data_IF_376381996528
#
_entry.id   IF_376381996528
#
_cell.length_a   1.000
_cell.length_b   1.000
_cell.length_c   1.000
_cell.angle_alpha   90.00
_cell.angle_beta   90.00
_cell.angle_gamma   90.00
#
_symmetry.space_group_name_H-M   'P 1'
#
loop_
_entity.id
_entity.type
_entity.pdbx_description
1 polymer ?
#
# COMPACT_ATOMS: atom_id res chain seq x y z
N UNK A 1 -47.84 18.25 5.79
CA UNK A 1 -47.20 17.94 7.66
C UNK A 1 -46.23 16.76 7.48
N UNK A 2 -46.74 15.20 7.18
CA UNK A 2 -45.66 14.13 6.90
C UNK A 2 -44.63 13.71 5.96
N UNK A 3 -44.87 14.78 4.45
CA UNK A 3 -43.55 14.40 3.80
C UNK A 3 -42.71 15.86 4.26
N UNK A 4 -43.27 17.01 4.92
CA UNK A 4 -42.09 18.04 5.45
C UNK A 4 -41.50 17.31 6.77
N UNK A 5 -41.80 16.71 7.47
CA UNK A 5 -40.94 15.95 8.73
C UNK A 5 -40.01 14.88 8.33
N UNK A 6 -40.85 14.00 6.65
CA UNK A 6 -39.97 13.08 6.23
C UNK A 6 -38.72 13.76 5.26
N UNK A 7 -38.92 14.64 5.13
CA UNK A 7 -37.60 15.27 4.37
C UNK A 7 -36.79 16.19 5.63
N UNK A 8 -36.95 16.31 6.93
CA UNK A 8 -36.40 17.05 8.06
C UNK A 8 -35.38 15.74 8.32
N UNK A 9 -36.08 14.84 8.42
CA UNK A 9 -35.44 13.40 9.54
C UNK A 9 -34.54 13.08 8.37
N UNK A 10 -35.24 12.93 6.78
CA UNK A 10 -33.57 12.53 6.12
C UNK A 10 -32.42 13.45 5.63
N UNK A 11 -32.59 15.08 5.81
CA UNK A 11 -31.45 15.77 5.89
C UNK A 11 -30.62 15.38 7.45
N UNK A 12 -31.45 15.45 8.74
CA UNK A 12 -30.35 15.48 9.86
C UNK A 12 -29.61 13.98 9.75
N UNK A 13 -30.31 12.51 9.00
CA UNK A 13 -29.54 11.49 9.22
C UNK A 13 -28.47 11.36 8.37
N UNK A 14 -28.73 12.34 6.87
CA UNK A 14 -27.99 12.21 5.51
C UNK A 14 -26.35 13.62 6.88
N UNK A 15 -26.71 14.41 7.53
CA UNK A 15 -25.98 14.99 8.32
C UNK A 15 -25.41 14.24 9.64
N UNK A 16 -25.87 13.55 10.27
CA UNK A 16 -25.52 12.82 10.91
C UNK A 16 -24.93 11.61 10.47
N UNK A 17 -24.71 11.06 8.97
CA UNK A 17 -23.93 10.02 8.93
C UNK A 17 -22.71 10.77 8.86
N UNK A 18 -22.26 12.16 7.71
CA UNK A 18 -21.51 12.90 7.33
C UNK A 18 -20.60 13.22 8.91
N UNK A 19 -21.08 13.59 10.02
CA UNK A 19 -20.75 14.08 10.49
C UNK A 19 -19.77 12.78 11.69
N UNK A 20 -20.70 11.59 11.67
CA UNK A 20 -19.57 10.40 12.09
C UNK A 20 -18.84 9.91 11.00
N UNK A 21 -18.53 9.77 10.09
CA UNK A 21 -17.78 9.45 9.24
C UNK A 21 -16.62 10.46 8.94
N UNK A 22 -16.94 11.90 9.50
CA UNK A 22 -15.27 12.52 9.59
C UNK A 22 -14.59 12.81 10.96
N UNK A 23 -16.09 12.97 11.94
CA UNK A 23 -15.22 13.34 13.34
C UNK A 23 -15.71 12.07 14.25
N UNK A 24 -16.66 11.27 14.34
CA UNK A 24 -17.78 10.25 15.35
C UNK A 24 -16.34 9.10 14.96
N UNK A 25 -16.71 8.57 13.56
CA UNK A 25 -15.45 7.43 13.55
C UNK A 25 -14.33 7.25 14.05
N UNK A 26 -13.38 8.67 13.52
CA UNK A 26 -12.02 8.51 13.98
C UNK A 26 -12.06 8.34 15.77
N UNK A 27 -13.12 9.80 16.10
CA UNK A 27 -13.26 9.75 17.72
C UNK A 27 -13.47 8.47 18.48
N UNK A 28 -13.85 7.47 17.63
CA UNK A 28 -14.43 6.24 18.90
C UNK A 28 -13.21 5.36 17.97
N UNK A 29 -12.30 5.18 17.28
CA UNK A 29 -11.24 4.31 16.62
C UNK A 29 -10.02 4.90 18.12
N UNK A 30 -9.81 5.93 17.54
CA UNK A 30 -8.94 6.91 18.85
C UNK A 30 -9.53 6.50 20.07
N UNK A 31 -10.66 6.09 20.54
CA UNK A 31 -11.01 5.96 22.15
C UNK A 31 -10.86 4.47 22.33
N UNK A 32 -11.11 3.63 21.48
CA UNK A 32 -10.72 2.21 21.73
C UNK A 32 -9.64 1.96 21.64
N UNK A 33 -8.47 1.95 20.43
CA UNK A 33 -7.45 2.31 20.61
C UNK A 33 -6.55 2.49 22.00
N UNK A 34 -6.78 3.56 22.14
CA UNK A 34 -6.40 3.59 23.66
C UNK A 34 -7.25 3.20 24.56
N UNK A 35 -8.08 2.82 25.31
CA UNK A 35 -8.60 2.05 26.29
C UNK A 35 -8.40 0.59 25.63
N UNK A 36 -8.01 0.06 24.50
CA UNK A 36 -8.42 -1.55 24.00
C UNK A 36 -7.21 -1.56 22.80
N UNK A 37 -5.85 -1.68 23.05
CA UNK A 37 -4.89 -1.72 22.07
C UNK A 37 -4.30 -3.05 22.05
N UNK A 38 -4.96 -4.05 20.47
CA UNK A 38 -4.20 -4.89 20.11
C UNK A 38 -2.61 -5.05 20.14
N UNK A 39 -1.93 -5.64 20.94
CA UNK A 39 -0.36 -6.10 21.06
C UNK A 39 -0.03 -6.95 20.03
N UNK A 40 0.43 -7.17 18.68
CA UNK A 40 0.65 -7.30 17.39
C UNK A 40 2.26 -7.79 18.03
N UNK A 41 2.36 -8.81 18.10
CA UNK A 41 3.75 -9.87 18.60
C UNK A 41 5.00 -9.54 17.20
N UNK A 42 5.93 -9.05 17.07
CA UNK A 42 6.85 -8.59 16.50
C UNK A 42 7.59 -9.08 16.86
N UNK A 43 8.32 -9.90 15.93
CA UNK A 43 9.90 -11.16 16.25
C UNK A 43 10.79 -10.88 14.97
N UNK A 44 11.63 -11.22 15.04
CA UNK A 44 12.83 -11.44 14.03
C UNK A 44 12.20 -12.35 13.02
N UNK A 45 10.84 -12.40 12.45
CA UNK A 45 10.82 -12.85 11.36
C UNK A 45 10.89 -12.56 10.26
N UNK A 46 12.06 -12.99 8.80
CA UNK A 46 12.59 -12.75 7.54
C UNK A 46 12.56 -14.02 6.93
N UNK A 47 11.08 -13.70 6.56
CA UNK A 47 10.69 -14.82 5.37
C UNK A 47 11.70 -14.47 3.76
N UNK A 48 11.15 -15.25 2.99
CA UNK A 48 11.46 -15.02 1.53
C UNK A 48 10.04 -13.85 1.32
N UNK A 49 10.33 -12.82 0.31
CA UNK A 49 9.32 -11.92 -0.20
C UNK A 49 9.95 -11.84 -1.48
N UNK A 50 8.64 -11.74 -2.10
CA UNK A 50 8.39 -11.40 -3.65
C UNK A 50 7.69 -10.05 -3.58
N UNK A 51 8.83 -9.05 -4.27
CA UNK A 51 8.78 -7.68 -4.34
C UNK A 51 7.78 -8.03 -5.67
N UNK A 52 6.24 -7.27 -5.96
CA UNK A 52 5.50 -6.82 -7.15
C UNK A 52 5.80 -5.43 -7.43
N UNK A 53 6.16 -5.11 -8.53
CA UNK A 53 6.27 -3.92 -8.70
C UNK A 53 5.85 -3.72 -9.84
N UNK A 54 4.27 -2.75 -9.91
CA UNK A 54 2.74 -2.81 -11.25
C UNK A 54 3.17 -2.24 -11.49
N UNK A 55 3.26 -1.60 -12.98
CA UNK A 55 3.63 -0.58 -14.03
C UNK A 55 2.80 -0.90 -15.07
N UNK A 56 2.53 0.47 -15.98
CA UNK A 56 1.69 0.18 -17.51
C UNK A 56 2.38 1.71 -17.68
N UNK A 57 3.24 2.02 -18.37
CA UNK A 57 3.90 3.25 -19.18
C UNK A 57 4.57 4.32 -18.50
N UNK A 58 5.32 3.33 -17.08
CA UNK A 58 6.31 4.20 -16.33
C UNK A 58 7.17 4.71 -16.50
N UNK A 59 7.98 4.60 -17.86
CA UNK A 59 9.26 4.50 -18.37
C UNK A 59 10.03 5.62 -17.52
N UNK A 60 9.16 6.74 -17.10
CA UNK A 60 10.12 7.59 -16.27
C UNK A 60 10.59 7.33 -14.91
N UNK A 61 9.77 6.76 -14.12
CA UNK A 61 10.12 6.34 -12.71
C UNK A 61 10.55 4.42 -12.54
N UNK A 62 10.55 3.85 -13.41
CA UNK A 62 10.58 2.33 -13.23
C UNK A 62 12.17 2.31 -13.13
N UNK A 63 13.15 2.78 -13.38
CA UNK A 63 14.33 2.73 -13.62
C UNK A 63 14.93 3.26 -11.85
N UNK A 64 14.35 4.20 -11.37
CA UNK A 64 14.81 4.17 -10.25
C UNK A 64 14.26 3.77 -9.06
N UNK A 65 12.84 3.26 -9.28
CA UNK A 65 12.09 2.11 -8.39
C UNK A 65 13.13 0.83 -8.11
N UNK A 66 13.30 0.37 -9.56
CA UNK A 66 13.87 -0.93 -9.64
C UNK A 66 15.28 -0.73 -8.92
N UNK A 67 15.87 0.15 -9.16
CA UNK A 67 17.24 0.38 -8.17
C UNK A 67 17.30 0.79 -6.72
N UNK A 68 15.81 1.35 -6.16
CA UNK A 68 15.44 1.49 -4.83
C UNK A 68 14.83 0.15 -4.32
N UNK A 69 14.31 -0.67 -5.00
CA UNK A 69 14.08 -1.92 -4.45
C UNK A 69 15.21 -2.93 -4.55
N UNK A 70 16.42 -2.72 -5.57
CA UNK A 70 17.51 -3.71 -5.33
C UNK A 70 18.45 -2.85 -4.29
N UNK A 71 18.12 -1.77 -3.72
CA UNK A 71 18.61 -1.29 -2.02
C UNK A 71 18.40 -1.38 -1.43
N UNK A 72 17.30 -2.32 -1.56
CA UNK A 72 16.53 -2.64 0.14
C UNK A 72 17.61 -3.73 1.02
N UNK A 73 17.93 -2.80 2.10
CA UNK A 73 18.68 -3.90 3.00
C UNK A 73 17.52 -4.95 3.41
N UNK A 74 17.60 -6.01 2.77
CA UNK A 74 17.45 -7.44 2.98
C UNK A 74 18.00 -8.83 2.20
N UNK A 75 18.72 -9.42 2.75
CA UNK A 75 19.08 -10.46 2.62
C UNK A 75 18.87 -10.86 1.36
N UNK A 76 19.65 -10.95 0.02
CA UNK A 76 19.29 -10.91 -1.35
C UNK A 76 18.86 -12.40 -1.82
N UNK A 77 19.16 -13.29 -1.71
CA UNK A 77 18.41 -14.83 -1.44
C UNK A 77 16.88 -15.29 -1.05
N UNK A 78 16.86 -14.32 -0.18
CA UNK A 78 15.20 -14.21 0.22
C UNK A 78 14.56 -12.66 -0.52
N UNK A 79 14.97 -12.43 -1.92
CA UNK A 79 14.18 -11.08 -2.28
C UNK A 79 14.38 -11.49 -3.74
N UNK A 80 13.10 -11.60 -4.08
CA UNK A 80 12.81 -12.09 -5.43
C UNK A 80 12.27 -10.65 -5.62
N UNK A 81 12.47 -10.26 -7.26
CA UNK A 81 11.80 -8.86 -7.79
C UNK A 81 10.70 -9.33 -8.90
N UNK A 82 9.99 -8.60 -9.37
CA UNK A 82 8.86 -9.56 -10.54
C UNK A 82 8.01 -7.59 -10.35
N UNK A 83 8.41 -7.18 -11.91
CA UNK A 83 7.82 -6.25 -12.16
C UNK A 83 6.67 -6.87 -13.47
N UNK A 84 5.55 -6.48 -12.83
CA UNK A 84 3.89 -6.74 -13.23
C UNK A 84 3.54 -5.97 -14.57
N UNK A 85 4.41 -6.05 -15.47
CA UNK A 85 3.85 -4.97 -16.70
C UNK A 85 2.08 -4.99 -17.24
N UNK A 86 1.34 -4.41 -17.21
CA UNK A 86 0.13 -4.05 -17.73
C UNK A 86 0.08 -4.29 -19.37
N UNK A 87 0.69 -4.78 -19.82
CA UNK A 87 0.94 -3.92 -21.72
C UNK A 87 1.39 -2.92 -22.12
N UNK A 88 2.26 -2.35 -21.45
CA UNK A 88 2.65 -0.90 -21.82
C UNK A 88 3.34 -0.96 -22.90
N UNK A 89 3.76 0.39 -23.69
CA UNK A 89 3.22 0.56 -24.80
C UNK A 89 4.54 1.68 -25.00
N UNK A 90 5.36 1.99 -23.87
CA UNK A 90 6.38 2.83 -23.77
C UNK A 90 7.74 2.00 -23.92
N UNK A 91 8.55 2.80 -23.13
CA UNK A 91 10.13 2.21 -22.70
C UNK A 91 10.33 0.95 -21.49
N UNK A 92 8.92 0.96 -20.78
CA UNK A 92 8.63 0.40 -19.57
C UNK A 92 9.05 -1.01 -19.32
N UNK A 93 8.80 -1.89 -20.46
CA UNK A 93 9.23 -2.93 -20.32
C UNK A 93 10.72 -3.42 -20.86
N UNK A 94 11.10 -2.73 -21.64
CA UNK A 94 13.08 -2.55 -22.05
C UNK A 94 13.53 -2.01 -20.77
N UNK A 95 12.87 -0.95 -20.02
CA UNK A 95 13.88 -0.65 -18.98
C UNK A 95 13.99 -2.12 -17.83
N UNK A 96 12.61 -2.80 -17.69
CA UNK A 96 12.57 -4.26 -16.71
C UNK A 96 13.92 -4.93 -16.91
N UNK A 97 13.72 -5.24 -18.58
CA UNK A 97 14.54 -6.57 -18.99
C UNK A 97 15.93 -5.76 -19.05
N UNK A 98 16.47 -4.71 -19.02
CA UNK A 98 17.99 -4.37 -18.74
C UNK A 98 18.23 -4.79 -17.21
N UNK A 99 17.18 -5.10 -16.35
CA UNK A 99 17.60 -5.50 -14.39
C UNK A 99 17.65 -6.92 -14.79
N UNK A 100 17.10 -7.51 -16.37
CA UNK A 100 17.66 -9.13 -15.75
C UNK A 100 18.87 -9.61 -15.19
N UNK A 101 19.73 -9.53 -15.53
CA UNK A 101 21.05 -9.65 -14.89
C UNK A 101 20.87 -9.53 -13.40
N UNK A 102 20.40 -8.79 -12.82
CA UNK A 102 20.17 -7.96 -11.37
C UNK A 102 19.65 -9.27 -10.68
N UNK A 103 18.84 -9.95 -11.28
CA UNK A 103 17.83 -11.17 -11.11
C UNK A 103 16.27 -10.29 -11.08
N UNK A 104 16.17 -9.13 -11.74
CA UNK A 104 14.91 -8.85 -11.83
C UNK A 104 13.67 -9.37 -13.01
N UNK A 105 12.85 -9.76 -12.84
CA UNK A 105 12.10 -10.85 -13.90
C UNK A 105 10.82 -9.63 -13.87
N UNK A 106 10.61 -9.15 -15.43
CA UNK A 106 9.47 -8.54 -16.24
C UNK A 106 8.48 -9.95 -16.05
N UNK A 107 7.17 -9.81 -16.07
CA UNK A 107 6.40 -10.47 -15.99
C UNK A 107 5.05 -9.38 -16.87
N UNK A 108 4.63 -9.21 -18.21
CA UNK A 108 4.25 -8.76 -19.36
C UNK A 108 2.88 -9.52 -19.24
N UNK A 109 1.57 -8.76 -19.04
CA UNK A 109 0.09 -9.21 -19.88
C UNK A 109 0.39 -9.07 -21.09
N UNK A 110 -0.54 -10.26 -21.67
CA UNK A 110 -0.58 -9.87 -22.68
C UNK A 110 -1.75 -8.98 -23.45
N UNK A 111 -2.17 -8.74 -22.94
CA UNK A 111 -3.63 -7.42 -22.95
C UNK A 111 -3.66 -6.66 -21.64
N UNK A 112 -3.87 -5.59 -21.19
CA UNK A 112 -4.84 -4.48 -20.91
C UNK A 112 -5.29 -5.03 -20.11
N UNK A 113 -5.59 -5.34 -18.86
CA UNK A 113 -6.56 -5.53 -18.11
C UNK A 113 -6.56 -5.11 -16.51
N UNK A 114 -5.89 -3.81 -16.35
CA UNK A 114 -5.98 -3.39 -15.29
C UNK A 114 -4.77 -3.98 -14.39
N UNK A 115 -4.12 -2.86 -13.29
CA UNK A 115 -3.36 -3.19 -12.33
C UNK A 115 -3.78 -4.57 -11.56
N UNK A 116 -4.98 -5.06 -11.02
CA UNK A 116 -5.29 -6.23 -10.58
C UNK A 116 -5.28 -7.23 -10.86
N UNK A 117 -5.25 -7.32 -12.24
CA UNK A 117 -4.97 -8.58 -13.08
C UNK A 117 -4.10 -8.48 -13.52
N UNK A 118 -2.82 -7.78 -13.61
CA UNK A 118 -1.19 -7.93 -13.56
C UNK A 118 -0.92 -7.90 -12.86
N UNK A 119 -1.49 -7.92 -11.36
CA UNK A 119 -0.82 -7.97 -9.79
C UNK A 119 -0.91 -9.68 -9.50
N UNK A 120 -2.27 -10.27 -9.92
CA UNK A 120 -2.80 -11.49 -9.95
C UNK A 120 -2.07 -12.11 -10.55
N UNK A 121 -1.79 -11.84 -11.61
CA UNK A 121 -1.06 -12.80 -12.69
C UNK A 121 0.14 -13.03 -12.33
N UNK A 122 0.77 -11.60 -11.75
CA UNK A 122 2.44 -11.84 -11.34
C UNK A 122 2.43 -12.81 -10.06
N UNK A 123 1.49 -12.57 -8.99
CA UNK A 123 1.65 -13.38 -7.68
C UNK A 123 1.67 -14.69 -8.48
N UNK A 124 0.71 -15.31 -9.06
CA UNK A 124 1.03 -16.81 -9.41
C UNK A 124 2.50 -17.19 -10.10
N UNK A 125 3.39 -16.58 -10.19
CA UNK A 125 4.99 -16.90 -10.51
C UNK A 125 5.73 -16.65 -9.62
N UNK A 126 5.07 -15.62 -8.17
CA UNK A 126 5.64 -15.83 -7.41
C UNK A 126 6.18 -16.66 -6.31
N UNK A 127 7.59 -16.84 -5.51
CA UNK A 127 8.26 -18.11 -4.91
C UNK A 127 8.59 -17.80 -3.73
N UNK A 128 7.98 -16.12 -3.29
CA UNK A 128 8.10 -15.88 -1.51
C UNK A 128 7.62 -16.20 -0.73
N UNK A 129 7.64 -16.46 0.50
CA UNK A 129 6.56 -16.83 1.40
C UNK A 129 5.26 -15.17 1.68
N UNK A 130 5.98 -14.43 1.45
CA UNK A 130 5.16 -13.04 1.56
C UNK A 130 5.59 -12.13 0.38
N UNK A 131 4.37 -11.46 -0.14
CA UNK A 131 4.08 -10.89 -1.37
C UNK A 131 4.11 -9.34 -1.05
N UNK A 132 5.29 -8.37 -1.43
CA UNK A 132 5.07 -6.97 -1.00
C UNK A 132 4.67 -6.53 -2.73
N UNK A 133 3.35 -5.83 -2.03
CA UNK A 133 3.35 -5.31 -3.49
C UNK A 133 3.80 -3.70 -3.41
N UNK A 134 3.95 -3.49 -4.69
CA UNK A 134 4.41 -1.80 -5.37
C UNK A 134 3.91 -1.46 -6.18
N UNK A 135 4.03 0.20 -6.34
CA UNK A 135 3.66 1.15 -6.78
C UNK A 135 5.39 1.08 -7.64
N UNK A 136 5.51 1.38 -9.43
CA UNK A 136 6.56 1.80 -9.88
C UNK A 136 7.03 3.30 -9.54
N UNK A 137 6.09 3.85 -9.07
CA UNK A 137 6.28 5.53 -8.69
C UNK A 137 6.54 6.23 -7.05
N UNK A 138 6.50 4.57 -6.50
CA UNK A 138 6.95 4.70 -5.03
C UNK A 138 7.87 4.17 -4.20
N UNK A 139 8.96 5.00 -3.68
CA UNK A 139 10.23 4.96 -3.26
C UNK A 139 10.10 4.45 -2.19
N UNK A 140 10.90 3.95 -1.69
CA UNK A 140 11.07 2.55 -0.22
C UNK A 140 12.26 3.79 0.79
N UNK A 141 12.47 3.55 2.07
CA UNK A 141 13.57 3.60 2.88
C UNK A 141 14.10 1.86 2.66
N UNK A 142 15.39 2.20 2.76
CA UNK A 142 16.40 0.85 2.43
C UNK A 142 15.60 -0.16 3.54
N UNK A 143 15.06 -0.09 4.49
CA UNK A 143 14.96 -0.86 5.98
C UNK A 143 13.48 -1.40 5.72
N UNK A 144 12.61 -0.92 4.79
CA UNK A 144 11.05 -1.03 4.61
C UNK A 144 10.56 -2.48 4.68
N UNK A 145 11.82 -3.76 4.20
CA UNK A 145 11.28 -4.63 4.61
C UNK A 145 11.52 -5.44 5.75
N UNK A 146 12.55 -4.95 6.11
CA UNK A 146 13.11 -5.27 7.87
C UNK A 146 12.04 -4.79 8.79
N UNK A 147 11.54 -3.43 8.54
CA UNK A 147 10.26 -2.94 9.48
C UNK A 147 9.16 -3.56 9.21
N UNK A 148 8.42 -4.12 7.97
CA UNK A 148 7.49 -4.80 7.90
C UNK A 148 7.47 -6.18 8.52
N UNK A 149 7.61 -7.14 8.17
CA UNK A 149 8.57 -8.72 7.95
C UNK A 149 8.14 -8.87 9.35
N UNK A 150 8.72 -7.99 10.14
CA UNK A 150 8.41 -8.57 11.74
C UNK A 150 7.08 -8.83 12.62
N UNK A 151 5.85 -7.96 11.54
CA UNK A 151 4.56 -8.16 11.65
C UNK A 151 3.91 -9.32 11.67
N UNK A 152 4.46 -9.85 10.62
CA UNK A 152 4.27 -11.15 10.28
C UNK A 152 4.70 -12.77 11.41
N UNK A 153 5.56 -12.40 12.41
CA UNK A 153 6.05 -13.12 13.68
C UNK A 153 4.16 -13.21 14.18
N UNK A 154 3.60 -12.55 13.98
CA UNK A 154 1.97 -12.87 15.03
C UNK A 154 1.17 -13.87 13.95
N UNK A 155 0.91 -14.86 13.78
CA UNK A 155 0.25 -15.89 12.91
C UNK A 155 -0.81 -15.08 12.88
N UNK A 156 -1.92 -14.57 13.80
CA UNK A 156 -3.02 -13.78 13.38
C UNK A 156 -3.32 -12.51 12.06
N UNK A 157 -1.65 -12.35 11.65
CA UNK A 157 -1.69 -10.75 11.08
C UNK A 157 -1.73 -11.68 9.51
N UNK A 158 -2.62 -10.93 8.67
CA UNK A 158 -2.86 -11.55 7.32
C UNK A 158 -2.02 -10.07 6.67
N UNK A 159 -1.99 -9.37 6.99
CA UNK A 159 -1.93 -7.98 6.12
C UNK A 159 -0.67 -7.17 6.89
N UNK A 160 0.68 -6.24 6.33
CA UNK A 160 0.90 -5.18 6.93
C UNK A 160 1.47 -4.58 5.70
N UNK A 161 0.48 -2.94 6.16
CA UNK A 161 0.35 -1.99 5.29
C UNK A 161 1.85 -0.92 6.05
N UNK A 162 2.37 -0.18 4.47
CA UNK A 162 3.05 0.84 4.81
C UNK A 162 2.57 2.47 5.20
N UNK A 163 3.02 2.98 5.90
CA UNK A 163 2.64 4.47 6.11
C UNK A 163 3.00 5.11 4.72
N UNK A 164 1.80 5.50 3.96
CA UNK A 164 2.15 6.50 2.74
C UNK A 164 2.44 7.91 3.22
N UNK A 165 3.87 8.46 3.02
CA UNK A 165 4.48 10.23 2.94
C UNK A 165 3.90 10.52 1.61
N UNK A 166 3.21 11.51 1.53
CA UNK A 166 3.10 12.17 -0.12
C UNK A 166 4.09 13.45 0.17
N UNK A 167 4.86 13.15 -0.76
CA UNK A 167 6.08 14.38 -1.12
C UNK A 167 5.82 15.79 -2.32
N UNK A 168 5.24 16.62 -1.78
CA UNK A 168 5.89 17.67 -2.82
C UNK A 168 6.52 18.73 -3.29
N UNK A 169 7.67 18.28 -3.45
CA UNK A 169 8.38 19.51 -3.65
C UNK A 169 8.44 20.58 -4.14
N UNK A 170 7.32 21.51 -4.59
CA UNK A 170 7.16 22.36 -5.22
C UNK A 170 6.21 23.49 -4.17
N UNK A 171 5.35 22.32 -3.20
CA UNK A 171 5.03 23.10 -2.28
C UNK A 171 3.47 23.68 -2.51
N UNK A 172 2.82 23.16 -3.25
CA UNK A 172 1.93 23.68 -3.83
C UNK A 172 0.64 23.12 -3.18
N UNK A 173 -0.83 24.20 -3.22
CA UNK A 173 -1.99 24.21 -2.60
C UNK A 173 -2.33 22.97 -2.76
N UNK A 174 -2.67 22.41 -3.57
CA UNK A 174 -3.03 20.75 -3.72
C UNK A 174 -1.98 19.78 -3.33
N UNK A 175 -0.55 20.16 -3.00
CA UNK A 175 -0.12 18.79 -2.50
C UNK A 175 0.05 19.43 -0.97
N UNK A 176 -0.20 20.50 -0.10
CA UNK A 176 -0.77 20.84 0.92
C UNK A 176 -2.11 19.86 1.10
N UNK A 177 -3.18 20.26 0.32
CA UNK A 177 -4.36 19.36 0.33
C UNK A 177 -4.10 17.93 0.66
N UNK A 178 -2.99 17.32 -0.34
CA UNK A 178 -2.85 15.87 -0.54
C UNK A 178 -2.28 15.19 0.89
N UNK A 179 -1.53 16.07 1.41
CA UNK A 179 -0.85 16.11 2.43
C UNK A 179 -1.53 15.42 3.88
N UNK A 180 -2.26 16.73 3.93
CA UNK A 180 -3.39 16.77 5.01
C UNK A 180 -4.62 15.65 5.41
N UNK A 181 -5.13 15.40 3.86
CA UNK A 181 -5.91 14.14 3.47
C UNK A 181 -4.74 13.15 3.79
N UNK A 182 -3.98 12.32 3.54
CA UNK A 182 -3.17 11.05 3.55
C UNK A 182 -3.03 11.34 5.21
N UNK A 183 -2.56 12.61 5.91
CA UNK A 183 -2.18 12.47 7.68
C UNK A 183 -3.15 12.58 7.97
N UNK A 184 -4.45 12.72 7.87
CA UNK A 184 -5.95 12.50 9.00
C UNK A 184 -6.04 10.43 8.38
N UNK A 185 -5.92 10.24 6.91
CA UNK A 185 -6.21 8.86 6.47
C UNK A 185 -4.97 8.11 7.82
N UNK A 186 -3.94 8.34 7.68
CA UNK A 186 -3.24 7.59 8.54
C UNK A 186 -2.93 7.92 9.85
N UNK A 187 -3.71 8.66 10.33
CA UNK A 187 -4.17 8.77 11.66
C UNK A 187 -5.38 7.79 11.77
N UNK A 188 -6.32 7.69 11.40
CA UNK A 188 -7.37 6.39 11.38
C UNK A 188 -6.92 5.18 11.38
N UNK A 189 -6.24 5.14 10.38
CA UNK A 189 -5.62 3.45 10.06
C UNK A 189 -4.23 3.28 10.96
N UNK A 190 -3.73 4.02 11.53
CA UNK A 190 -2.63 3.76 13.00
C UNK A 190 -3.72 3.68 13.96
N UNK A 191 -4.67 4.16 14.19
CA UNK A 191 -5.48 3.44 15.76
C UNK A 191 -6.30 2.54 15.06
N UNK A 192 -7.08 2.46 14.14
CA UNK A 192 -7.65 0.97 13.37
C UNK A 192 -6.54 -0.31 13.54
N UNK A 193 -5.67 -0.19 12.90
CA UNK A 193 -4.25 -0.87 13.42
C UNK A 193 -4.50 -1.31 14.99
N UNK A 194 -4.01 -0.59 15.73
CA UNK A 194 -3.69 -0.43 17.16
C UNK A 194 -5.56 -0.92 17.94
N UNK A 195 -6.59 -0.53 17.18
CA UNK A 195 -7.88 -1.54 18.34
C UNK A 195 -7.53 -2.42 17.71
N UNK A 196 -7.36 -2.92 16.52
CA UNK A 196 -7.67 -4.60 16.01
C UNK A 196 -7.49 -4.49 14.69
N UNK A 197 -7.94 -4.16 13.25
CA UNK A 197 -7.20 -4.13 12.09
C UNK A 197 -7.59 -2.91 10.99
N UNK A 198 -6.76 -3.07 10.32
CA UNK A 198 -6.87 -2.42 9.19
C UNK A 198 -8.20 -2.49 8.62
N UNK A 199 -8.90 -1.07 8.03
CA UNK A 199 -10.03 -1.61 6.73
C UNK A 199 -9.57 -1.38 5.30
N UNK A 200 -7.97 -0.84 5.25
CA UNK A 200 -7.78 -0.81 4.05
C UNK A 200 -6.28 -0.70 4.01
N UNK A 201 -5.43 -1.11 3.31
CA UNK A 201 -4.42 -0.67 2.83
C UNK A 201 -3.72 0.32 1.58
N UNK A 202 -2.84 0.84 1.97
CA UNK A 202 -2.53 1.73 0.43
C UNK A 202 -1.59 1.03 -0.83
N UNK A 203 -2.30 0.67 -1.66
CA UNK A 203 -1.93 -0.12 -3.10
C UNK A 203 -0.67 0.29 -3.39
N UNK A 204 -0.01 1.63 -2.34
CA UNK A 204 1.46 1.71 -2.49
C UNK A 204 2.35 0.99 -2.07
N UNK A 205 2.61 0.28 -0.70
CA UNK A 205 3.12 -0.26 0.29
C UNK A 205 2.24 -0.93 0.96
N UNK A 206 2.17 -2.55 0.72
CA UNK A 206 1.43 -3.53 1.56
C UNK A 206 2.03 -4.87 1.24
N UNK A 207 2.07 -5.77 2.42
CA UNK A 207 2.48 -6.66 2.15
C UNK A 207 1.30 -8.16 2.65
N UNK A 208 1.33 -9.03 2.25
CA UNK A 208 0.55 -10.25 2.49
C UNK A 208 1.22 -11.93 2.52
#
# INVERSE_FOLDING_TARGET
MKIELALKLLWWLGAAALLYTYLGYPLIVFIVSSLRPRHVRRGSFMPSVSVIITAYNEERDLRAKIENTLALDYPREKLEIIVASDCSNDRTDEIAREFAAHGVRLHRQPERLGKTAAQNSAVAKASGEIILFSDATTLYPPDVARVMMPGFADATVGCVAGRLIYVDPAQTSTGRGARSYWGYETFIKRHESRACSLIGASGCLYAV
#
